data_IF_133687433639
#
_entry.id   IF_133687433639
#
_cell.length_a   1.000
_cell.length_b   1.000
_cell.length_c   1.000
_cell.angle_alpha   90.00
_cell.angle_beta   90.00
_cell.angle_gamma   90.00
#
_symmetry.space_group_name_H-M   'P 1'
#
loop_
_entity.id
_entity.type
_entity.pdbx_description
1 polymer ?
#
# COMPACT_ATOMS: atom_id res chain seq x y z
N UNK A 1 -12.08 43.71 -66.96
CA UNK A 1 -13.06 43.71 -64.90
C UNK A 1 -12.97 42.25 -64.73
N UNK A 2 -13.51 41.46 -66.06
CA UNK A 2 -13.14 39.96 -65.85
C UNK A 2 -12.46 38.79 -64.86
N UNK A 3 -11.12 39.48 -65.48
CA UNK A 3 -9.83 38.94 -65.52
C UNK A 3 -9.68 38.94 -63.79
N UNK A 4 -9.62 40.24 -63.28
CA UNK A 4 -9.09 40.99 -61.92
C UNK A 4 -10.67 40.43 -61.23
N UNK A 5 -12.04 40.00 -61.71
CA UNK A 5 -12.93 39.32 -61.09
C UNK A 5 -12.35 37.78 -60.64
N UNK A 6 -11.88 37.12 -61.64
CA UNK A 6 -11.56 35.54 -61.09
C UNK A 6 -10.31 35.68 -60.48
N UNK A 7 -9.07 36.59 -60.56
CA UNK A 7 -8.39 36.46 -59.44
C UNK A 7 -8.64 36.73 -57.98
N UNK A 8 -9.81 37.34 -58.00
CA UNK A 8 -10.02 37.68 -56.79
C UNK A 8 -10.84 36.76 -56.11
N UNK A 9 -11.58 36.02 -56.87
CA UNK A 9 -12.62 34.52 -56.24
C UNK A 9 -11.71 33.53 -56.22
N UNK A 10 -10.41 33.78 -57.06
CA UNK A 10 -9.24 32.40 -57.10
C UNK A 10 -8.87 32.38 -55.54
N UNK A 11 -8.17 33.51 -55.56
CA UNK A 11 -7.83 33.91 -54.14
C UNK A 11 -8.62 33.63 -52.91
N UNK A 12 -10.15 34.18 -52.81
CA UNK A 12 -10.64 33.90 -51.84
C UNK A 12 -11.13 32.88 -51.69
N UNK A 13 -11.34 31.38 -52.86
CA UNK A 13 -11.42 30.23 -52.38
C UNK A 13 -10.05 29.75 -51.65
N UNK A 14 -8.51 30.04 -52.27
CA UNK A 14 -7.81 29.45 -51.56
C UNK A 14 -7.50 29.55 -50.13
N UNK A 15 -8.03 30.95 -49.85
CA UNK A 15 -7.69 32.02 -48.67
C UNK A 15 -8.99 30.52 -47.31
N UNK A 16 -10.08 30.19 -47.90
CA UNK A 16 -11.41 29.50 -46.86
C UNK A 16 -10.87 28.13 -46.96
N UNK A 17 -9.91 27.96 -48.43
CA UNK A 17 -9.66 26.25 -48.32
C UNK A 17 -8.11 25.87 -47.03
N UNK A 18 -7.40 27.31 -46.71
CA UNK A 18 -6.52 26.84 -46.10
C UNK A 18 -6.94 27.10 -44.49
N UNK A 19 -7.74 28.14 -44.33
CA UNK A 19 -8.81 28.30 -43.18
C UNK A 19 -9.51 27.05 -42.87
N UNK A 20 -10.30 26.29 -43.27
CA UNK A 20 -10.73 25.15 -43.59
C UNK A 20 -9.63 24.05 -42.79
N UNK A 21 -8.77 23.51 -43.32
CA UNK A 21 -7.62 22.52 -43.31
C UNK A 21 -7.15 23.14 -42.07
N UNK A 22 -6.92 24.44 -41.71
CA UNK A 22 -6.20 24.66 -40.70
C UNK A 22 -7.09 24.29 -39.41
N UNK A 23 -8.63 24.50 -39.16
CA UNK A 23 -9.58 24.17 -38.53
C UNK A 23 -9.35 23.11 -38.14
N UNK A 24 -9.78 22.25 -39.26
CA UNK A 24 -9.75 20.73 -39.40
C UNK A 24 -8.38 20.26 -38.62
N UNK A 25 -7.55 20.10 -38.87
CA UNK A 25 -6.02 19.71 -38.19
C UNK A 25 -5.79 20.55 -36.86
N UNK A 26 -6.37 21.79 -36.44
CA UNK A 26 -6.28 21.70 -35.22
C UNK A 26 -7.20 21.16 -34.53
N UNK A 27 -8.65 20.68 -34.92
CA UNK A 27 -9.29 20.47 -33.90
C UNK A 27 -9.22 18.46 -33.83
N UNK A 28 -8.61 18.12 -35.25
CA UNK A 28 -7.78 16.43 -34.68
C UNK A 28 -6.93 16.71 -34.04
N UNK A 29 -6.25 17.51 -33.85
CA UNK A 29 -4.86 17.07 -32.90
C UNK A 29 -5.18 17.48 -31.26
N UNK A 30 -5.97 18.54 -31.31
CA UNK A 30 -6.72 18.34 -30.01
C UNK A 30 -7.63 16.86 -29.85
N UNK A 31 -8.35 16.89 -30.43
CA UNK A 31 -8.94 15.26 -30.01
C UNK A 31 -7.99 14.17 -29.96
N UNK A 32 -7.25 14.10 -30.54
CA UNK A 32 -6.18 12.98 -30.30
C UNK A 32 -5.15 13.22 -29.13
N UNK A 33 -5.03 14.34 -28.77
CA UNK A 33 -4.12 14.50 -27.63
C UNK A 33 -4.92 14.30 -26.53
N UNK A 34 -6.06 14.67 -26.46
CA UNK A 34 -7.39 14.18 -25.50
C UNK A 34 -7.45 12.91 -25.54
N UNK A 35 -7.46 11.63 -26.31
CA UNK A 35 -7.93 10.42 -26.59
C UNK A 35 -6.19 9.77 -25.90
N UNK A 36 -4.99 10.36 -26.31
CA UNK A 36 -4.10 9.75 -25.30
C UNK A 36 -3.97 10.71 -24.22
N UNK A 37 -4.13 11.61 -23.78
CA UNK A 37 -4.37 11.79 -22.23
C UNK A 37 -5.24 10.92 -21.14
N UNK A 38 -6.41 10.33 -21.93
CA UNK A 38 -7.09 9.78 -21.45
C UNK A 38 -7.18 8.30 -21.18
N UNK A 39 -6.60 7.90 -22.57
CA UNK A 39 -5.44 6.61 -22.39
C UNK A 39 -4.71 6.08 -21.44
N UNK A 40 -3.59 7.17 -21.12
CA UNK A 40 -2.75 7.12 -20.15
C UNK A 40 -3.41 7.32 -18.53
N UNK A 41 -4.70 8.11 -18.54
CA UNK A 41 -5.29 7.93 -17.25
C UNK A 41 -5.80 6.55 -17.04
N UNK A 42 -6.65 5.97 -17.46
CA UNK A 42 -6.90 4.35 -17.42
C UNK A 42 -5.54 3.43 -17.33
N UNK A 43 -4.52 3.63 -17.94
CA UNK A 43 -3.46 3.08 -17.98
C UNK A 43 -3.05 3.07 -16.49
N UNK A 44 -2.78 4.40 -15.50
CA UNK A 44 -2.56 4.78 -14.42
C UNK A 44 -3.39 4.42 -13.69
N UNK A 45 -4.82 4.24 -13.56
CA UNK A 45 -5.83 3.78 -13.06
C UNK A 45 -5.50 2.18 -12.44
N UNK A 46 -5.21 1.72 -13.81
CA UNK A 46 -5.08 -0.02 -13.53
C UNK A 46 -3.79 -0.32 -12.90
N UNK A 47 -2.58 0.51 -13.06
CA UNK A 47 -1.33 0.36 -12.22
C UNK A 47 -1.68 0.53 -10.91
N UNK A 48 -2.30 1.70 -10.63
CA UNK A 48 -2.36 2.10 -9.23
C UNK A 48 -3.96 0.88 -8.43
N UNK A 49 -4.52 0.03 -8.86
CA UNK A 49 -5.60 -0.75 -8.63
C UNK A 49 -4.48 -1.97 -8.26
N UNK A 50 -3.35 -2.82 -9.32
CA UNK A 50 -2.86 -3.45 -9.17
C UNK A 50 -1.61 -3.06 -8.07
N UNK A 51 -1.20 -1.63 -7.77
CA UNK A 51 -0.57 -1.79 -6.26
C UNK A 51 -0.94 -1.59 -5.13
N UNK A 52 -2.67 -1.43 -5.16
CA UNK A 52 -3.24 -1.58 -3.87
C UNK A 52 -3.41 -2.69 -3.98
N UNK A 53 -4.01 -3.66 -4.76
CA UNK A 53 -4.09 -5.21 -4.36
C UNK A 53 -2.64 -5.94 -3.91
N UNK A 54 -1.73 -5.90 -4.36
CA UNK A 54 -0.43 -5.71 -3.87
C UNK A 54 0.25 -5.37 -2.30
N UNK A 55 -0.58 -4.39 -2.30
CA UNK A 55 -0.08 -3.57 -0.84
C UNK A 55 -0.85 -4.46 0.19
N UNK A 56 -2.43 -4.63 -0.48
CA UNK A 56 -3.42 -5.74 0.45
C UNK A 56 -2.68 -6.92 1.07
N UNK A 57 -2.16 -7.40 -0.08
CA UNK A 57 -1.57 -9.12 -0.15
C UNK A 57 -0.46 -8.72 1.15
N UNK A 58 0.61 -7.54 0.94
CA UNK A 58 2.33 -7.65 1.78
C UNK A 58 1.10 -7.06 3.25
N UNK A 59 0.44 -6.14 3.50
CA UNK A 59 -0.23 -6.33 5.07
C UNK A 59 -0.32 -7.34 5.43
N UNK A 60 -1.10 -8.06 4.55
CA UNK A 60 -2.17 -9.56 5.02
C UNK A 60 -0.62 -10.34 5.34
N UNK A 61 0.15 -10.61 4.75
CA UNK A 61 1.61 -11.46 5.43
C UNK A 61 2.02 -10.97 6.15
N UNK A 62 2.40 -9.83 6.27
CA UNK A 62 3.57 -8.95 7.64
C UNK A 62 2.19 -9.35 8.97
N UNK A 63 1.23 -9.03 8.61
CA UNK A 63 0.35 -9.22 10.15
C UNK A 63 0.65 -10.84 10.91
N UNK A 64 0.07 -11.60 9.56
CA UNK A 64 -0.14 -13.20 9.62
C UNK A 64 1.57 -13.88 10.18
N UNK A 65 2.86 -13.00 9.57
CA UNK A 65 3.71 -13.11 10.83
C UNK A 65 4.10 -12.53 11.99
N UNK A 66 3.77 -11.50 11.76
CA UNK A 66 3.51 -10.87 13.56
C UNK A 66 3.09 -11.38 14.65
N UNK A 67 1.86 -11.90 14.44
CA UNK A 67 0.78 -12.80 15.15
C UNK A 67 1.64 -14.18 15.09
N UNK A 68 2.23 -14.88 14.43
CA UNK A 68 2.77 -15.96 14.55
C UNK A 68 4.42 -16.07 15.26
N UNK A 69 4.78 -15.05 15.54
CA UNK A 69 6.09 -14.48 16.11
C UNK A 69 5.37 -14.51 17.59
N UNK A 70 4.33 -13.72 17.96
CA UNK A 70 3.97 -13.28 19.28
C UNK A 70 3.43 -14.22 20.03
N UNK A 71 3.00 -14.94 19.06
CA UNK A 71 2.02 -16.71 19.56
C UNK A 71 3.01 -17.70 19.89
N UNK A 72 4.29 -17.71 18.67
CA UNK A 72 5.73 -18.13 19.37
C UNK A 72 6.35 -18.25 20.78
N UNK A 73 6.24 -16.56 20.99
CA UNK A 73 7.08 -16.85 22.31
C UNK A 73 5.94 -16.77 23.91
N UNK A 74 4.91 -16.45 23.17
CA UNK A 74 3.83 -16.77 24.25
C UNK A 74 3.59 -18.57 24.80
N UNK A 75 3.54 -19.20 23.61
CA UNK A 75 3.48 -20.66 23.68
C UNK A 75 4.89 -21.16 24.16
N UNK A 76 6.24 -20.76 24.15
CA UNK A 76 7.36 -20.99 24.76
C UNK A 76 7.09 -20.44 25.96
N UNK A 77 6.80 -19.33 26.21
CA UNK A 77 6.46 -19.41 27.81
C UNK A 77 5.44 -20.07 29.08
N UNK A 78 4.40 -20.66 27.65
CA UNK A 78 3.61 -21.38 28.71
C UNK A 78 4.07 -22.74 28.95
N UNK A 79 5.03 -23.08 28.01
CA UNK A 79 5.24 -24.54 28.39
C UNK A 79 6.15 -24.14 29.38
N UNK A 80 7.45 -22.75 29.55
CA UNK A 80 7.97 -22.95 30.88
C UNK A 80 7.31 -23.17 32.01
N UNK A 81 6.43 -22.43 32.04
CA UNK A 81 5.06 -22.65 33.28
C UNK A 81 4.48 -23.67 33.54
N UNK A 82 4.44 -24.48 32.51
CA UNK A 82 3.68 -25.71 32.70
C UNK A 82 4.58 -26.56 33.05
N UNK A 83 5.92 -27.07 32.43
CA UNK A 83 6.90 -27.65 32.82
C UNK A 83 7.52 -27.47 34.58
N UNK A 84 6.88 -28.96 35.34
CA UNK A 84 7.82 -28.99 36.85
C UNK A 84 9.22 -29.04 36.83
N UNK A 85 9.98 -29.07 35.53
CA UNK A 85 11.19 -29.40 35.42
C UNK A 85 12.12 -27.79 34.97
N UNK A 86 11.57 -26.92 35.28
CA UNK A 86 11.95 -25.34 34.62
C UNK A 86 12.87 -24.91 35.90
N UNK A 87 12.62 -25.18 37.30
CA UNK A 87 13.80 -25.01 38.15
C UNK A 87 13.62 -23.74 38.04
N UNK A 88 13.21 -22.44 37.46
CA UNK A 88 12.98 -21.27 37.99
C UNK A 88 11.53 -20.59 38.03
N UNK A 89 11.65 -19.80 39.01
CA UNK A 89 10.73 -18.43 39.64
C UNK A 89 9.64 -18.08 38.47
N UNK A 90 10.10 -17.68 37.17
CA UNK A 90 9.55 -17.15 36.08
C UNK A 90 9.89 -17.83 35.14
N UNK A 91 8.73 -17.72 33.89
CA UNK A 91 8.12 -17.92 32.80
C UNK A 91 9.08 -17.44 31.37
N UNK A 92 8.83 -15.88 31.69
CA UNK A 92 8.91 -15.32 30.33
C UNK A 92 9.85 -14.49 31.18
N UNK A 93 10.85 -14.34 29.92
CA UNK A 93 12.11 -12.94 30.27
C UNK A 93 11.66 -11.62 30.22
N UNK A 94 12.57 -10.42 30.62
CA UNK A 94 11.96 -9.50 29.93
C UNK A 94 12.43 -8.98 28.67
N UNK A 95 13.11 -9.49 27.84
CA UNK A 95 13.48 -9.91 26.54
C UNK A 95 12.59 -10.24 25.68
N UNK A 96 11.84 -10.93 26.47
CA UNK A 96 10.60 -12.08 25.56
C UNK A 96 9.36 -10.92 25.63
N UNK A 97 9.34 -10.84 27.22
CA UNK A 97 8.25 -9.69 27.21
C UNK A 97 8.31 -8.60 26.59
N UNK A 98 9.32 -7.68 26.33
CA UNK A 98 9.28 -6.78 25.74
C UNK A 98 9.27 -6.23 23.98
N UNK A 99 10.15 -8.02 23.76
CA UNK A 99 9.53 -8.10 22.57
C UNK A 99 8.32 -8.51 21.37
N UNK A 100 7.45 -8.91 22.64
CA UNK A 100 6.14 -9.73 22.65
C UNK A 100 5.57 -8.41 22.65
N UNK A 101 5.37 -7.30 23.46
CA UNK A 101 4.88 -5.84 23.54
C UNK A 101 4.83 -5.04 22.17
N UNK A 102 6.46 -5.02 21.75
CA UNK A 102 6.81 -4.45 20.92
C UNK A 102 6.32 -4.81 19.34
N UNK A 103 6.32 -6.18 19.38
CA UNK A 103 5.62 -6.56 18.35
C UNK A 103 4.06 -6.88 18.15
N UNK A 104 3.39 -7.01 19.32
CA UNK A 104 2.25 -6.67 19.34
C UNK A 104 1.52 -5.03 19.16
N UNK A 105 2.11 -3.94 19.30
CA UNK A 105 1.75 -2.88 19.24
C UNK A 105 2.02 -2.64 17.20
N UNK A 106 2.98 -3.53 16.67
CA UNK A 106 3.48 -3.22 15.60
C UNK A 106 1.71 -4.05 14.41
N UNK A 107 1.71 -5.47 15.46
CA UNK A 107 0.58 -6.15 15.06
C UNK A 107 -0.90 -5.16 14.75
N UNK A 108 -1.03 -4.34 15.58
CA UNK A 108 -2.51 -3.42 16.14
C UNK A 108 -1.99 -2.08 15.32
N UNK A 109 -0.85 -1.52 14.88
CA UNK A 109 -0.69 -0.86 14.06
C UNK A 109 -1.11 -1.38 11.96
N UNK A 110 -1.18 -2.49 11.90
CA UNK A 110 -1.43 -3.21 10.64
C UNK A 110 -3.24 -3.73 11.19
N UNK A 111 -4.25 -3.16 12.41
CA UNK A 111 -5.03 -3.50 12.40
C UNK A 111 -5.40 -4.79 12.31
N UNK A 112 -4.77 -5.55 13.33
CA UNK A 112 -4.87 -7.08 13.95
C UNK A 112 -6.20 -7.15 14.77
N UNK A 113 -6.67 -8.73 14.82
CA UNK A 113 -7.53 -8.62 15.44
C UNK A 113 -7.78 -8.96 17.12
N UNK A 114 -8.38 -8.79 17.68
CA UNK A 114 -8.46 -8.72 19.34
C UNK A 114 -8.13 -10.54 19.77
N UNK A 115 -7.57 -11.23 18.99
CA UNK A 115 -7.11 -12.57 19.68
C UNK A 115 -5.44 -11.72 20.51
N UNK A 116 -4.74 -11.81 19.57
CA UNK A 116 -3.57 -11.07 19.81
C UNK A 116 -3.85 -10.22 20.97
N UNK A 117 -4.45 -9.23 21.83
CA UNK A 117 -4.73 -8.76 22.86
C UNK A 117 -5.05 -9.38 24.42
N UNK A 118 -5.78 -11.24 24.31
CA UNK A 118 -5.51 -11.74 24.93
C UNK A 118 -4.62 -12.46 25.27
N UNK A 119 -3.35 -12.88 24.14
CA UNK A 119 -2.41 -13.73 24.71
C UNK A 119 -1.30 -12.00 24.89
N UNK A 120 -1.24 -11.05 25.00
CA UNK A 120 -0.54 -9.88 25.26
C UNK A 120 -1.16 -10.19 26.47
N UNK A 121 -2.45 -9.49 26.88
CA UNK A 121 -2.45 -9.47 28.01
C UNK A 121 -2.30 -11.24 29.25
N UNK A 122 -2.19 -11.77 28.88
CA UNK A 122 -1.90 -12.92 28.92
C UNK A 122 0.14 -13.45 29.82
N UNK A 123 0.61 -12.86 28.64
CA UNK A 123 1.76 -12.71 28.39
C UNK A 123 2.12 -11.58 29.85
N UNK A 124 1.44 -10.41 29.60
CA UNK A 124 1.96 -9.51 30.88
C UNK A 124 1.45 -9.95 32.34
N UNK A 125 0.71 -10.88 32.86
CA UNK A 125 0.32 -11.20 33.59
C UNK A 125 1.31 -12.95 34.57
N UNK A 126 1.93 -13.15 33.38
CA UNK A 126 3.19 -13.83 33.74
C UNK A 126 4.59 -13.36 34.41
N UNK A 127 4.74 -14.61 35.11
CA UNK A 127 6.00 -14.65 36.23
C UNK A 127 6.93 -14.09 35.62
N UNK A 128 7.90 -12.69 35.74
CA UNK A 128 8.95 -12.51 34.40
C UNK A 128 9.94 -12.57 35.04
N UNK A 129 11.41 -12.39 34.89
CA UNK A 129 12.59 -12.49 35.23
C UNK A 129 13.34 -12.71 33.97
N UNK A 130 15.24 -13.12 34.36
CA UNK A 130 15.91 -12.87 33.82
C UNK A 130 16.65 -11.90 33.71
N UNK A 131 18.44 -11.59 33.48
CA UNK A 131 19.21 -10.77 33.12
C UNK A 131 18.47 -9.52 33.13
N UNK A 132 18.32 -8.67 33.88
CA UNK A 132 17.72 -7.14 32.94
C UNK A 132 19.44 -6.78 32.16
N UNK A 133 18.70 -6.41 31.05
CA UNK A 133 19.81 -5.55 29.81
C UNK A 133 20.60 -4.28 30.91
N UNK A 134 21.55 -3.82 31.23
CA UNK A 134 22.23 -2.98 32.15
C UNK A 134 21.95 -1.81 31.08
N UNK A 135 21.01 -0.33 30.66
CA UNK A 135 20.51 0.38 30.13
C UNK A 135 21.74 0.98 30.38
#
# INVERSE_FOLDING_TARGET
METLFHILTTVACSLIVALVTWAITKATTKAKNFTDEHHELIEIKDEFKELMEQHVILMESQRNQLKAQIVEIYERAKARKDDPNWGKSWCISFMELDTLNRLADSYFALEGNHYIHSIVKKANEMDVGGEEIPI
#
